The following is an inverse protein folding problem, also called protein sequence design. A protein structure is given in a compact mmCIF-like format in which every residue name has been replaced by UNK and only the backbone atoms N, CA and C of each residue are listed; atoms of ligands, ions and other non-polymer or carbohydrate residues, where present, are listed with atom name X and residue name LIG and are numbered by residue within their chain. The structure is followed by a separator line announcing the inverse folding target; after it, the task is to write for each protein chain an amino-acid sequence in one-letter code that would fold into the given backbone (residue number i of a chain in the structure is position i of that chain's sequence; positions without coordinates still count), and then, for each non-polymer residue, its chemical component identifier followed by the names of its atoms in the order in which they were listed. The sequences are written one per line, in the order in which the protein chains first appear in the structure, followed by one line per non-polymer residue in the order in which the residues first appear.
data_IF_637985123176
#
_entry.id   IF_637985123176
#
_cell.length_a   1.000
_cell.length_b   1.000
_cell.length_c   1.000
_cell.angle_alpha   90.00
_cell.angle_beta   90.00
_cell.angle_gamma   90.00
#
_symmetry.space_group_name_H-M   'P 1'
#
loop_
_entity.id
_entity.type
_entity.pdbx_description
1 polymer ?
#
# COMPACT_ATOMS: atom_id res chain seq x y z
N UNK A 1 17.26 -2.11 -6.89
CA UNK A 1 17.59 -1.82 -5.51
C UNK A 1 18.13 -2.99 -4.60
N UNK A 2 18.01 -4.18 -4.51
CA UNK A 2 18.91 -5.10 -3.89
C UNK A 2 19.72 -5.40 -4.11
N UNK A 3 19.79 -5.69 -5.63
CA UNK A 3 20.86 -6.44 -6.90
C UNK A 3 22.14 -5.30 -6.83
N UNK A 4 21.40 -4.01 -6.68
CA UNK A 4 22.48 -2.82 -6.79
C UNK A 4 23.23 -2.61 -5.41
N UNK A 5 23.16 -3.74 -3.99
CA UNK A 5 23.66 -3.55 -3.11
C UNK A 5 23.33 -1.79 -2.02
N UNK A 6 22.18 -1.87 -2.27
CA UNK A 6 21.64 -0.50 -1.94
C UNK A 6 20.90 -0.46 -0.45
N UNK A 7 20.81 -2.06 0.03
CA UNK A 7 19.53 -2.95 0.78
C UNK A 7 20.93 -3.14 2.04
N UNK A 8 20.89 -2.80 3.41
CA UNK A 8 21.61 -3.66 4.36
C UNK A 8 20.11 -4.08 5.35
N UNK A 9 20.59 -4.86 5.92
CA UNK A 9 19.91 -5.56 7.23
C UNK A 9 20.97 -5.56 8.57
N UNK A 10 20.51 -5.04 9.50
CA UNK A 10 21.37 -5.13 10.33
C UNK A 10 22.99 -4.55 10.35
N UNK A 11 23.49 -3.96 8.87
CA UNK A 11 24.96 -3.24 8.61
C UNK A 11 25.60 -4.48 7.82
N UNK A 12 24.68 -5.54 7.30
CA UNK A 12 25.01 -6.65 5.99
C UNK A 12 24.32 -6.18 4.73
N UNK A 13 24.97 -5.82 3.65
CA UNK A 13 24.93 -5.40 2.74
C UNK A 13 23.88 -6.67 1.91
N UNK A 14 22.43 -6.74 1.96
CA UNK A 14 22.05 -7.64 1.43
C UNK A 14 21.44 -7.39 -0.04
N UNK A 15 22.28 -8.30 -1.63
CA UNK A 15 22.05 -8.80 -2.59
C UNK A 15 20.99 -9.80 -3.02
N UNK A 16 20.61 -10.62 -2.23
CA UNK A 16 19.80 -11.91 -2.63
C UNK A 16 18.31 -11.63 -2.32
N UNK A 17 17.34 -12.00 -3.41
CA UNK A 17 16.19 -11.67 -3.09
C UNK A 17 15.82 -12.62 -2.07
N UNK A 18 14.40 -12.39 -1.39
CA UNK A 18 13.53 -13.28 -0.94
C UNK A 18 14.30 -13.35 0.53
N UNK A 19 15.46 -12.48 1.21
CA UNK A 19 15.32 -12.96 2.44
C UNK A 19 14.28 -12.15 3.31
N UNK A 20 13.93 -13.77 4.35
CA UNK A 20 13.27 -12.65 5.51
C UNK A 20 13.93 -12.43 6.50
N UNK A 21 13.19 -11.19 7.30
CA UNK A 21 13.11 -10.19 7.96
C UNK A 21 12.28 -10.39 9.21
N UNK A 22 12.53 -10.11 10.31
CA UNK A 22 11.03 -9.76 11.59
C UNK A 22 11.50 -7.93 11.65
N UNK A 23 10.31 -7.65 11.31
CA UNK A 23 9.76 -5.98 11.65
C UNK A 23 10.21 -5.60 13.18
N UNK A 24 10.59 -6.26 13.60
CA UNK A 24 10.28 -5.93 15.37
C UNK A 24 11.88 -6.08 16.08
N UNK A 25 12.78 -6.46 15.02
CA UNK A 25 14.03 -7.19 15.41
C UNK A 25 14.99 -6.89 14.58
N UNK A 26 14.82 -6.76 13.61
CA UNK A 26 16.22 -6.48 12.18
C UNK A 26 15.69 -4.78 11.47
N UNK A 27 16.87 -4.32 11.61
CA UNK A 27 17.14 -2.96 11.17
C UNK A 27 17.25 -3.30 9.70
N UNK A 28 16.25 -2.35 9.24
CA UNK A 28 16.45 -2.18 7.75
C UNK A 28 17.13 -0.68 6.99
N UNK A 29 18.23 -0.70 6.53
CA UNK A 29 18.76 0.76 5.51
C UNK A 29 18.46 0.68 4.10
N UNK A 30 18.17 1.64 3.41
CA UNK A 30 18.12 1.83 2.34
C UNK A 30 18.94 3.14 1.37
N UNK A 31 19.85 2.86 1.12
CA UNK A 31 20.65 3.81 1.03
C UNK A 31 21.21 4.70 2.45
N UNK A 32 21.76 4.01 3.25
CA UNK A 32 21.94 4.59 4.80
C UNK A 32 20.56 5.18 5.46
N UNK A 33 19.40 5.17 5.08
CA UNK A 33 18.00 5.60 5.57
C UNK A 33 17.83 4.42 6.32
N UNK A 34 17.19 4.68 7.63
CA UNK A 34 16.33 3.53 8.09
C UNK A 34 14.72 3.71 7.66
N UNK A 35 14.34 2.11 7.10
CA UNK A 35 13.48 1.80 6.82
C UNK A 35 12.41 1.55 7.77
N UNK A 36 11.10 2.20 8.67
CA UNK A 36 10.37 2.15 9.79
C UNK A 36 9.25 1.36 9.28
N UNK A 37 8.56 -0.03 9.69
CA UNK A 37 7.40 -0.54 9.59
C UNK A 37 6.43 0.73 9.51
N UNK A 38 5.24 0.80 8.99
CA UNK A 38 4.11 1.51 8.93
C UNK A 38 2.90 1.12 9.45
N UNK A 39 2.55 1.70 10.68
CA UNK A 39 1.20 1.01 11.00
C UNK A 39 0.04 0.92 9.94
N UNK A 40 -0.97 -0.35 10.47
CA UNK A 40 -1.74 -0.64 9.88
C UNK A 40 -2.93 0.22 9.95
N UNK A 41 -3.52 0.67 8.40
CA UNK A 41 -4.79 1.69 8.53
C UNK A 41 -6.05 0.47 7.71
N UNK A 42 -7.00 1.29 7.99
CA UNK A 42 -8.24 0.36 7.60
C UNK A 42 -9.67 1.30 7.86
N UNK A 43 -10.22 1.19 6.83
CA UNK A 43 -11.15 2.75 6.47
C UNK A 43 -11.85 1.63 5.57
N UNK A 44 -13.62 2.25 5.56
CA UNK A 44 -14.69 2.16 4.95
C UNK A 44 -15.33 2.67 4.76
N UNK A 45 -15.24 3.25 3.08
CA UNK A 45 -16.16 4.12 2.27
C UNK A 45 -17.11 4.07 1.61
N UNK A 46 -18.14 4.32 2.32
CA UNK A 46 -19.26 4.39 1.34
C UNK A 46 -19.44 5.15 -0.18
N UNK A 47 -18.93 4.50 -1.24
CA UNK A 47 -18.79 4.59 -2.35
C UNK A 47 -19.70 5.14 -3.32
N UNK A 48 -20.11 6.22 -3.29
CA UNK A 48 -21.22 6.71 -4.42
C UNK A 48 -21.39 6.26 -6.01
N UNK A 49 -22.82 6.30 -6.38
CA UNK A 49 -22.31 6.07 -7.77
C UNK A 49 -21.49 6.76 -8.56
N UNK A 50 -21.17 6.38 -10.04
CA UNK A 50 -20.30 7.27 -10.60
C UNK A 50 -18.88 7.14 -10.71
N UNK A 51 -18.47 6.41 -9.16
CA UNK A 51 -16.71 7.06 -8.99
C UNK A 51 -16.30 4.95 -9.24
N UNK A 52 -15.39 5.31 -9.86
CA UNK A 52 -14.45 4.32 -10.28
C UNK A 52 -13.61 3.51 -9.41
N UNK A 53 -13.73 2.39 -9.28
CA UNK A 53 -12.96 1.30 -8.50
C UNK A 53 -11.89 1.03 -8.71
N UNK A 54 -10.72 2.46 -8.73
CA UNK A 54 -9.40 2.32 -8.52
C UNK A 54 -8.91 3.35 -7.59
N UNK A 55 -7.52 3.53 -7.56
CA UNK A 55 -6.97 4.27 -7.03
C UNK A 55 -6.40 5.67 -7.87
N UNK A 56 -5.87 5.35 -9.40
CA UNK A 56 -5.73 6.50 -10.43
C UNK A 56 -7.15 5.45 -11.49
N UNK A 57 -7.00 6.85 -12.32
CA UNK A 57 -7.92 6.95 -13.30
C UNK A 57 -7.48 7.55 -14.33
N UNK A 58 -6.98 6.63 -15.91
CA UNK A 58 -6.48 7.52 -16.66
C UNK A 58 -6.94 8.42 -17.62
N UNK A 59 -8.16 8.19 -17.46
CA UNK A 59 -9.47 9.07 -18.19
C UNK A 59 -9.95 10.34 -17.18
N UNK A 60 -9.59 10.24 -16.31
CA UNK A 60 -9.71 11.40 -15.21
C UNK A 60 -10.95 11.21 -14.73
N UNK A 61 -11.61 10.36 -14.61
CA UNK A 61 -13.19 10.43 -13.77
C UNK A 61 -12.56 10.07 -12.54
N UNK A 62 -14.10 10.67 -11.84
CA UNK A 62 -13.43 10.57 -10.42
C UNK A 62 -13.25 8.85 -9.78
N UNK A 63 -12.12 8.50 -8.92
CA UNK A 63 -12.15 7.31 -7.98
C UNK A 63 -11.52 7.34 -6.75
N UNK A 64 -11.33 6.03 -5.96
CA UNK A 64 -11.06 5.66 -4.76
C UNK A 64 -10.28 6.86 -4.40
N UNK A 65 -9.12 7.04 -4.95
CA UNK A 65 -7.93 7.43 -4.73
C UNK A 65 -8.26 9.39 -4.38
N UNK A 66 -9.13 9.72 -4.96
CA UNK A 66 -9.55 11.33 -4.56
C UNK A 66 -10.00 10.95 -3.36
N UNK A 67 -10.31 9.88 -3.07
CA UNK A 67 -11.36 10.70 -1.31
C UNK A 67 -10.28 10.11 -0.25
N UNK A 68 -8.98 9.94 -0.79
CA UNK A 68 -7.53 9.53 0.24
C UNK A 68 -6.50 10.72 -0.24
N UNK A 69 -6.58 11.25 -0.47
CA UNK A 69 -5.41 12.26 -1.57
C UNK A 69 -5.00 13.08 -0.69
N UNK A 70 -5.53 13.80 1.11
CA UNK A 70 -4.38 14.10 1.94
C UNK A 70 -3.72 12.97 2.68
N UNK A 71 -3.32 11.87 2.08
CA UNK A 71 -2.89 11.09 3.35
C UNK A 71 -1.73 10.77 2.55
N UNK A 72 -0.34 10.96 3.86
CA UNK A 72 1.05 10.37 3.46
C UNK A 72 1.10 9.07 3.16
N UNK A 73 0.45 8.00 3.59
CA UNK A 73 0.38 6.54 3.62
C UNK A 73 -0.89 6.16 2.39
N UNK A 74 0.01 5.27 1.23
CA UNK A 74 -0.72 5.05 0.41
C UNK A 74 -1.60 3.77 0.86
N UNK A 75 -2.56 4.09 0.40
CA UNK A 75 -3.85 2.93 0.61
C UNK A 75 -4.33 2.16 -0.61
N UNK A 76 -4.77 1.02 -0.65
CA UNK A 76 -5.30 0.20 -2.09
C UNK A 76 -6.91 -0.53 -1.45
N UNK A 77 -7.83 -0.48 -2.51
CA UNK A 77 -8.98 -0.80 -2.16
C UNK A 77 -8.96 -2.83 -2.11
N UNK A 78 -9.75 -2.77 -1.66
CA UNK A 78 -9.96 -4.85 -0.95
C UNK A 78 -11.50 -4.44 -1.70
N UNK A 79 -11.66 -5.84 -2.54
CA UNK A 79 -12.78 -6.01 -3.53
C UNK A 79 -12.55 -4.69 -4.91
N UNK A 80 -13.95 -4.84 -5.43
CA UNK A 80 -14.74 -4.08 -6.06
C UNK A 80 -15.82 -3.69 -5.99
N UNK A 81 -16.29 -2.62 -6.73
CA UNK A 81 -17.74 -2.01 -7.04
C UNK A 81 -17.69 -1.73 -8.59
N UNK A 82 -19.00 -2.09 -9.38
CA UNK A 82 -19.13 -1.55 -10.28
C UNK A 82 -19.59 0.33 -10.31
N UNK A 83 -19.05 0.81 -11.22
CA UNK A 83 -18.78 2.50 -11.84
C UNK A 83 -19.91 3.09 -10.75
N UNK A 84 -21.18 2.65 -11.25
CA UNK A 84 -22.48 2.72 -11.28
C UNK A 84 -23.43 2.25 -9.20
N UNK A 85 -22.37 1.42 -9.02
CA UNK A 85 -22.73 0.10 -7.81
C UNK A 85 -22.80 1.71 -6.26
N UNK A 86 -23.40 1.56 -5.30
CA UNK A 86 -23.38 2.07 -4.37
C UNK A 86 -23.05 1.28 -3.12
N UNK A 87 -22.20 1.90 -2.47
CA UNK A 87 -21.82 0.42 -0.82
C UNK A 87 -20.81 0.89 -0.43
N UNK A 88 -20.65 -0.10 0.41
CA UNK A 88 -19.15 -0.29 1.43
C UNK A 88 -17.99 -0.40 0.10
N UNK A 89 -17.04 -0.07 0.57
CA UNK A 89 -15.48 -0.77 -0.20
C UNK A 89 -14.70 -0.34 1.13
N UNK A 90 -13.83 -1.10 1.26
CA UNK A 90 -12.89 -0.78 2.28
C UNK A 90 -11.29 -0.52 1.47
N UNK A 91 -10.80 0.20 2.27
CA UNK A 91 -9.07 0.83 2.26
C UNK A 91 -7.97 0.46 2.88
N UNK A 92 -7.08 -0.13 2.63
CA UNK A 92 -6.47 -0.53 3.56
C UNK A 92 -4.57 -0.08 2.84
N UNK A 93 -3.58 -0.36 3.89
CA UNK A 93 -1.98 0.03 3.83
C UNK A 93 -1.81 -1.78 3.68
N UNK A 94 -2.55 -2.76 4.61
CA UNK A 94 -2.06 -4.13 4.86
C UNK A 94 -2.23 -5.06 3.60
N UNK A 95 -1.47 -4.89 2.50
CA UNK A 95 -1.67 -6.03 1.21
C UNK A 95 -1.72 -7.01 1.31
N UNK A 96 -1.63 -7.90 2.77
CA UNK A 96 -1.75 -9.46 2.43
C UNK A 96 -3.08 -9.20 3.14
N UNK A 97 -3.70 -8.43 3.77
CA UNK A 97 -4.85 -8.51 4.42
C UNK A 97 -6.04 -8.41 2.85
N UNK A 98 -5.42 -7.46 2.29
CA UNK A 98 -6.25 -6.89 0.86
C UNK A 98 -6.36 -8.00 0.11
N UNK A 99 -5.64 -9.11 0.18
CA UNK A 99 -5.83 -10.38 -0.95
C UNK A 99 -6.23 -11.53 -0.23
N UNK A 100 -6.33 -11.32 0.77
CA UNK A 100 -7.17 -12.61 1.57
C UNK A 100 -8.58 -12.39 1.63
N UNK A 101 -9.44 -11.39 1.24
CA UNK A 101 -10.55 -10.47 1.35
C UNK A 101 -11.00 -10.41 -0.01
#
# INVERSE_FOLDING_TARGET
LIEQSRVEVNGEIVVEQGKRVDVHKDEIKVDGLTVAAQSYLFFALNKPAGVVSSMEDPDGRQCLGDYVTNRETRLFHVGRLDTETEGIIMLTNHGELAHRL
#
